data_IF_409117891553
#
_entry.id   IF_409117891553
#
_cell.length_a   1.000
_cell.length_b   1.000
_cell.length_c   1.000
_cell.angle_alpha   90.00
_cell.angle_beta   90.00
_cell.angle_gamma   90.00
#
_symmetry.space_group_name_H-M   'P 1'
#
loop_
_entity.id
_entity.type
_entity.pdbx_description
1 polymer ?
#
# COMPACT_ATOMS: atom_id res chain seq x y z
N UNK A 1 -21.52 -16.70 3.43
CA UNK A 1 -21.38 -16.79 1.34
C UNK A 1 -20.21 -17.84 1.52
N UNK A 2 -19.57 -19.20 1.14
CA UNK A 2 -18.06 -19.28 1.55
C UNK A 2 -17.71 -19.00 0.15
N UNK A 3 -16.60 -18.88 0.41
CA UNK A 3 -15.69 -18.20 -0.75
C UNK A 3 -14.69 -19.80 -1.01
N UNK A 4 -15.50 -19.88 -2.55
CA UNK A 4 -15.03 -21.31 -3.03
C UNK A 4 -14.43 -20.89 -3.93
N UNK A 5 -12.56 -20.81 -4.29
CA UNK A 5 -11.93 -20.71 -5.64
C UNK A 5 -11.90 -22.02 -6.30
N UNK A 6 -12.35 -21.86 -7.87
CA UNK A 6 -13.35 -22.87 -8.78
C UNK A 6 -12.04 -23.93 -8.76
N UNK A 7 -11.98 -24.82 -8.87
CA UNK A 7 -10.98 -26.07 -9.09
C UNK A 7 -10.09 -25.74 -10.61
N UNK A 8 -10.95 -25.22 -11.30
CA UNK A 8 -10.59 -24.68 -12.60
C UNK A 8 -9.67 -23.67 -12.59
N UNK A 9 -9.45 -22.15 -11.60
CA UNK A 9 -9.15 -21.32 -11.67
C UNK A 9 -7.74 -21.69 -10.57
N UNK A 10 -7.69 -22.82 -9.46
CA UNK A 10 -6.37 -23.65 -9.05
C UNK A 10 -5.39 -23.91 -10.13
N UNK A 11 -6.12 -25.01 -11.10
CA UNK A 11 -5.34 -25.63 -11.98
C UNK A 11 -4.75 -24.24 -13.14
N UNK A 12 -5.33 -23.78 -13.45
CA UNK A 12 -4.61 -22.69 -14.58
C UNK A 12 -3.88 -22.22 -13.90
N UNK A 13 -3.65 -21.37 -13.14
CA UNK A 13 -2.47 -20.96 -11.93
C UNK A 13 -0.84 -21.59 -11.53
N UNK A 14 -1.80 -23.21 -11.55
CA UNK A 14 -0.32 -24.46 -11.46
C UNK A 14 0.32 -24.10 -12.88
N UNK A 15 -0.39 -24.15 -13.81
CA UNK A 15 0.22 -24.77 -15.36
C UNK A 15 0.82 -23.29 -15.71
N UNK A 16 0.62 -22.52 -15.71
CA UNK A 16 1.03 -21.02 -15.87
C UNK A 16 2.49 -20.36 -15.10
N UNK A 17 3.06 -21.19 -13.93
CA UNK A 17 3.89 -21.28 -13.29
C UNK A 17 4.31 -20.21 -11.73
N UNK A 18 2.81 -19.95 -11.47
CA UNK A 18 2.53 -19.03 -10.52
C UNK A 18 2.55 -19.46 -9.28
N UNK A 19 3.24 -20.58 -8.80
CA UNK A 19 3.05 -21.18 -7.98
C UNK A 19 3.06 -20.61 -6.62
N UNK A 20 3.58 -19.85 -6.20
CA UNK A 20 3.79 -18.56 -5.25
C UNK A 20 2.18 -17.84 -5.20
N UNK A 21 1.65 -17.44 -5.67
CA UNK A 21 -0.07 -16.46 -6.17
C UNK A 21 -0.95 -17.64 -5.52
N UNK A 22 -0.42 -19.14 -5.59
CA UNK A 22 -1.34 -19.96 -5.19
C UNK A 22 -1.42 -20.32 -3.64
N UNK A 23 -0.43 -19.79 -3.10
CA UNK A 23 -0.24 -19.92 -1.72
C UNK A 23 -0.59 -18.86 -0.91
N UNK A 24 -0.49 -17.87 -1.46
CA UNK A 24 -1.12 -16.23 -0.66
C UNK A 24 -2.46 -16.30 -0.86
N UNK A 25 -3.14 -16.97 -1.83
CA UNK A 25 -5.06 -16.76 -1.71
C UNK A 25 -5.33 -17.91 -1.00
N UNK A 26 -4.53 -19.28 -0.41
CA UNK A 26 -5.17 -20.09 0.37
C UNK A 26 -4.88 -19.82 1.82
N UNK A 27 -3.89 -18.88 2.04
CA UNK A 27 -3.78 -18.35 3.38
C UNK A 27 -4.33 -17.31 3.89
N UNK A 28 -4.82 -16.74 3.13
CA UNK A 28 -6.14 -15.34 2.96
C UNK A 28 -7.19 -16.03 3.59
N UNK A 29 -7.69 -17.23 3.03
CA UNK A 29 -9.32 -18.23 3.32
C UNK A 29 -9.38 -18.76 3.74
N UNK A 30 -8.18 -19.06 4.85
CA UNK A 30 -8.44 -20.03 5.70
C UNK A 30 -8.43 -19.19 7.04
N UNK A 31 -7.57 -18.19 7.42
CA UNK A 31 -7.98 -16.93 8.35
C UNK A 31 -9.73 -16.29 8.76
N UNK A 32 -10.40 -16.40 7.48
CA UNK A 32 -11.74 -16.08 7.58
C UNK A 32 -12.46 -16.85 8.66
N UNK A 33 -12.02 -18.07 7.65
CA UNK A 33 -13.61 -19.05 8.47
C UNK A 33 -13.38 -19.22 9.86
N UNK A 34 -12.15 -18.51 10.81
CA UNK A 34 -12.66 -18.49 12.46
C UNK A 34 -13.38 -17.56 13.44
N UNK A 35 -13.64 -16.39 12.68
CA UNK A 35 -14.46 -15.21 13.09
C UNK A 35 -16.23 -15.37 13.15
N UNK A 36 -16.41 -16.36 13.55
CA UNK A 36 -17.74 -16.03 14.45
C UNK A 36 -18.06 -16.49 15.84
N UNK A 37 -18.59 -15.19 16.54
CA UNK A 37 -19.41 -15.00 17.41
C UNK A 37 -19.15 -15.42 18.53
N UNK A 38 -19.01 -13.96 19.59
CA UNK A 38 -19.10 -13.75 20.77
C UNK A 38 -19.56 -12.13 21.01
N UNK A 39 -20.60 -11.99 21.40
CA UNK A 39 -21.70 -10.97 22.05
C UNK A 39 -20.74 -11.06 23.79
N UNK A 40 -20.23 -10.00 23.80
CA UNK A 40 -19.83 -9.66 25.35
C UNK A 40 -19.91 -8.34 25.73
N UNK A 41 -20.50 -7.32 26.50
CA UNK A 41 -20.34 -6.32 27.48
C UNK A 41 -18.76 -6.33 27.70
N UNK A 42 -18.21 -5.39 27.29
CA UNK A 42 -17.38 -4.81 28.86
C UNK A 42 -16.41 -3.56 28.66
N UNK A 43 -16.28 -3.11 29.95
CA UNK A 43 -16.15 -1.74 30.68
C UNK A 43 -14.93 -1.16 29.69
N UNK A 44 -15.11 -0.29 29.79
CA UNK A 44 -13.78 1.17 30.56
C UNK A 44 -12.51 0.81 30.05
N UNK A 45 -12.36 -0.21 28.62
CA UNK A 45 -10.60 0.19 27.96
C UNK A 45 -10.59 1.11 26.47
N UNK A 46 -10.38 1.98 26.50
CA UNK A 46 -10.85 2.51 25.18
C UNK A 46 -9.12 2.00 24.88
N UNK A 47 -9.61 1.19 23.70
CA UNK A 47 -8.70 0.70 22.92
C UNK A 47 -8.58 1.21 21.45
N UNK A 48 -7.58 1.71 20.80
CA UNK A 48 -6.94 1.57 19.67
C UNK A 48 -7.80 0.77 18.42
N UNK A 49 -8.48 1.93 17.96
CA UNK A 49 -8.83 1.41 16.63
C UNK A 49 -7.86 1.11 15.25
N UNK A 50 -8.78 0.60 14.55
CA UNK A 50 -7.56 0.06 13.67
C UNK A 50 -7.32 1.82 12.52
N UNK A 51 -6.63 1.44 11.90
CA UNK A 51 -6.16 2.55 11.61
C UNK A 51 -5.14 2.44 9.99
N UNK A 52 -5.33 2.95 9.01
CA UNK A 52 -5.31 2.95 7.94
C UNK A 52 -4.26 4.23 7.25
N UNK A 53 -3.33 4.23 6.41
CA UNK A 53 -2.95 5.40 5.59
C UNK A 53 -2.12 4.33 3.84
N UNK A 54 -2.70 5.27 3.20
CA UNK A 54 -1.65 4.58 1.98
C UNK A 54 -0.93 5.74 1.16
N UNK A 55 0.07 5.96 0.47
CA UNK A 55 1.10 6.71 -0.04
C UNK A 55 1.98 6.02 -1.30
N UNK A 56 2.28 7.02 -1.97
CA UNK A 56 2.58 6.91 -3.40
C UNK A 56 4.24 6.98 -3.76
N UNK A 57 4.88 6.56 -3.29
CA UNK A 57 6.65 7.31 -3.45
C UNK A 57 7.15 7.08 -4.65
N UNK A 58 8.04 7.91 -4.92
CA UNK A 58 9.43 8.03 -5.54
C UNK A 58 10.36 8.10 -4.47
N UNK A 59 11.66 6.67 -4.58
CA UNK A 59 12.94 7.13 -4.11
C UNK A 59 14.23 6.82 -4.64
N UNK A 60 14.94 7.31 -4.82
CA UNK A 60 16.55 7.23 -5.54
C UNK A 60 17.18 8.21 -5.29
N UNK A 61 18.54 7.92 -5.39
CA UNK A 61 19.59 8.58 -4.89
C UNK A 61 20.07 10.11 -5.46
N UNK A 62 20.50 10.81 -5.09
CA UNK A 62 21.03 12.13 -5.09
C UNK A 62 19.90 12.59 -6.05
N UNK A 63 18.80 13.10 -5.67
CA UNK A 63 17.56 14.02 -6.70
C UNK A 63 16.91 14.98 -6.19
N UNK A 64 16.80 15.88 -6.49
CA UNK A 64 15.71 16.86 -5.89
C UNK A 64 14.33 17.22 -6.05
N UNK A 65 13.43 16.73 -4.89
CA UNK A 65 12.37 16.18 -4.68
C UNK A 65 11.45 17.59 -5.59
N UNK A 66 11.90 18.60 -5.47
CA UNK A 66 11.37 19.85 -6.25
C UNK A 66 11.24 19.85 -7.66
N UNK A 67 12.20 19.08 -8.45
CA UNK A 67 12.18 18.88 -9.41
C UNK A 67 11.21 17.89 -10.03
N UNK A 68 10.91 16.99 -9.10
CA UNK A 68 9.84 16.08 -9.21
C UNK A 68 8.71 16.70 -9.42
N UNK A 69 8.44 17.38 -8.25
CA UNK A 69 7.36 18.07 -8.45
C UNK A 69 6.80 18.57 -9.47
N UNK A 70 7.52 19.22 -9.82
CA UNK A 70 7.65 20.45 -11.09
C UNK A 70 7.66 19.56 -12.49
N UNK A 71 7.99 18.66 -12.78
CA UNK A 71 7.65 17.77 -13.68
C UNK A 71 6.48 17.19 -13.67
N UNK A 72 6.35 16.26 -12.41
CA UNK A 72 4.86 15.30 -12.41
C UNK A 72 3.41 16.46 -12.69
N UNK A 73 3.78 18.10 -11.91
CA UNK A 73 2.79 18.76 -11.89
C UNK A 73 1.78 18.27 -10.49
N UNK A 74 2.04 17.35 -9.65
CA UNK A 74 1.63 17.29 -8.37
C UNK A 74 2.01 17.44 -7.05
N UNK A 75 1.61 18.44 -6.28
CA UNK A 75 1.92 18.30 -4.73
C UNK A 75 2.06 17.29 -3.80
N UNK A 76 3.58 16.64 -3.70
CA UNK A 76 3.76 15.82 -2.48
C UNK A 76 3.07 16.22 -1.36
N UNK A 77 2.56 15.19 -0.24
CA UNK A 77 2.27 15.03 0.89
C UNK A 77 3.72 15.52 2.10
N UNK A 78 4.70 14.88 1.76
CA UNK A 78 5.98 14.70 2.04
C UNK A 78 7.32 14.63 1.36
N UNK A 79 8.42 15.09 1.63
CA UNK A 79 9.47 14.76 0.81
C UNK A 79 10.86 14.37 1.63
N UNK A 80 12.02 13.91 1.12
CA UNK A 80 12.90 13.55 1.54
C UNK A 80 13.88 14.47 0.88
N UNK A 81 14.65 15.79 0.91
CA UNK A 81 15.39 16.17 0.14
C UNK A 81 17.07 15.67 0.31
N UNK A 82 17.56 14.96 1.63
CA UNK A 82 18.69 14.61 2.09
C UNK A 82 19.23 14.41 1.06
N UNK A 83 19.64 13.96 -0.49
CA UNK A 83 20.42 13.79 -1.69
C UNK A 83 20.21 15.25 -2.48
N UNK A 84 19.41 16.40 -2.50
CA UNK A 84 19.40 17.51 -3.53
C UNK A 84 20.39 18.14 -3.61
N UNK A 85 21.57 18.38 -2.44
CA UNK A 85 22.55 18.90 -2.08
C UNK A 85 23.89 18.21 -1.10
N UNK A 86 23.59 16.96 -0.97
CA UNK A 86 24.71 15.49 -0.85
C UNK A 86 25.73 15.80 -1.99
N UNK A 87 27.16 15.78 -1.69
CA UNK A 87 28.54 14.74 -2.50
C UNK A 87 27.54 13.58 -3.08
N UNK A 88 28.22 13.15 -4.36
CA UNK A 88 28.46 11.95 -4.84
C UNK A 88 29.11 10.81 -4.84
N UNK A 89 29.84 11.20 -3.06
CA UNK A 89 30.69 9.96 -2.95
C UNK A 89 29.99 9.44 -1.68
N UNK A 90 28.48 9.74 -1.29
CA UNK A 90 27.80 8.67 -0.32
C UNK A 90 26.64 8.51 -1.22
N UNK A 91 26.20 7.53 -1.39
CA UNK A 91 24.52 6.99 -1.71
C UNK A 91 23.78 7.88 -0.51
N UNK A 92 23.14 8.85 -0.88
CA UNK A 92 22.58 9.64 -0.07
C UNK A 92 20.75 9.77 -0.94
N UNK A 93 19.50 8.87 -0.12
CA UNK A 93 18.54 8.69 -0.62
C UNK A 93 17.50 10.00 -0.59
N UNK A 94 16.72 10.26 -1.68
CA UNK A 94 16.30 11.62 -1.70
C UNK A 94 14.56 10.61 -2.04
N UNK A 95 13.22 11.03 -1.35
CA UNK A 95 11.98 10.53 -1.55
C UNK A 95 11.33 11.35 -2.06
N UNK A 96 9.79 11.36 -2.70
CA UNK A 96 8.80 12.11 -3.44
C UNK A 96 7.81 11.68 -2.71
N UNK A 97 6.99 11.74 -1.98
CA UNK A 97 5.65 10.99 -1.43
C UNK A 97 3.91 11.84 -1.54
N UNK A 98 3.34 11.20 -1.82
CA UNK A 98 1.84 11.37 -2.02
C UNK A 98 1.12 10.27 -1.13
N UNK A 99 0.80 10.55 0.14
CA UNK A 99 -0.20 10.22 0.48
C UNK A 99 -1.30 10.43 0.75
N UNK A 100 -2.78 9.32 1.48
CA UNK A 100 -3.83 9.44 1.96
C UNK A 100 -3.93 10.13 3.71
N UNK A 101 -4.54 10.83 3.97
CA UNK A 101 -5.17 10.89 5.41
C UNK A 101 -4.96 9.28 6.07
N UNK A 102 -4.85 9.55 7.51
CA UNK A 102 -5.21 8.58 8.05
C UNK A 102 -6.57 8.54 8.34
N UNK A 103 -6.78 7.19 7.84
CA UNK A 103 -8.49 7.02 8.08
C UNK A 103 -8.33 5.77 9.49
N UNK A 104 -8.87 5.93 10.39
CA UNK A 104 -9.74 5.66 11.32
C UNK A 104 -11.27 4.90 11.66
N UNK A 105 -11.02 3.29 12.31
CA UNK A 105 -11.85 2.35 12.22
C UNK A 105 -12.47 1.14 11.09
N UNK A 106 -12.98 2.21 9.85
CA UNK A 106 -13.54 1.26 9.00
C UNK A 106 -12.58 1.50 7.80
N UNK A 107 -11.57 0.48 7.96
CA UNK A 107 -10.55 0.79 7.08
C UNK A 107 -10.46 -0.34 6.01
N UNK A 108 -10.83 0.28 4.75
CA UNK A 108 -10.71 0.16 3.58
C UNK A 108 -9.37 -0.06 2.63
N UNK A 109 -8.63 -0.60 2.68
CA UNK A 109 -7.36 -0.32 1.50
C UNK A 109 -7.70 -0.38 0.32
N UNK A 110 -8.81 -1.61 -0.36
CA UNK A 110 -8.93 -1.07 -1.75
C UNK A 110 -9.53 0.57 -2.09
N UNK A 111 -10.41 0.71 -1.33
CA UNK A 111 -10.74 2.14 -1.91
C UNK A 111 -9.64 3.43 -1.38
N UNK A 112 -8.73 3.48 -0.48
CA UNK A 112 -7.64 4.14 0.20
C UNK A 112 -6.91 4.17 -1.22
N UNK A 113 -6.14 2.89 -1.31
CA UNK A 113 -5.20 2.64 -2.45
C UNK A 113 -5.90 3.45 -4.26
N UNK A 114 -7.15 2.90 -4.12
CA UNK A 114 -8.20 3.76 -5.53
C UNK A 114 -8.23 4.86 -5.17
N UNK A 115 -8.42 5.60 -4.53
CA UNK A 115 -8.30 7.07 -4.20
C UNK A 115 -6.82 7.68 -4.68
N UNK A 116 -5.80 7.22 -4.35
CA UNK A 116 -4.49 8.09 -3.99
C UNK A 116 -4.60 7.39 -5.43
N UNK A 117 -4.39 6.52 -6.71
CA UNK A 117 -4.28 5.99 -7.91
C UNK A 117 -4.88 7.17 -8.77
N UNK A 118 -6.47 7.03 -8.47
CA UNK A 118 -7.03 8.66 -9.13
C UNK A 118 -6.27 9.47 -9.36
N UNK A 119 -5.40 10.15 -8.31
CA UNK A 119 -4.68 11.39 -8.50
C UNK A 119 -3.27 11.42 -8.83
N UNK A 120 -2.39 10.07 -8.98
CA UNK A 120 -1.08 10.28 -9.77
C UNK A 120 -1.39 9.41 -11.26
N UNK A 121 -2.62 8.68 -11.61
CA UNK A 121 -2.82 8.15 -13.02
C UNK A 121 -2.79 8.69 -14.19
N UNK A 122 -3.38 10.36 -13.95
CA UNK A 122 -3.50 11.23 -15.15
C UNK A 122 -2.04 11.82 -15.10
N UNK A 123 -1.07 11.88 -14.79
CA UNK A 123 0.29 11.67 -15.15
C UNK A 123 1.23 10.85 -14.84
N UNK A 124 0.45 9.68 -15.68
CA UNK A 124 1.16 8.36 -15.72
C UNK A 124 2.68 9.01 -16.62
N UNK A 125 2.73 9.61 -17.52
CA UNK A 125 3.93 9.22 -18.37
C UNK A 125 4.80 10.45 -17.82
N UNK A 126 4.57 11.39 -17.09
CA UNK A 126 5.30 12.21 -16.72
C UNK A 126 6.22 11.60 -15.43
N UNK A 127 5.40 10.31 -14.58
CA UNK A 127 5.98 9.32 -13.58
C UNK A 127 6.82 8.79 -14.29
N UNK A 128 6.70 7.56 -15.29
CA UNK A 128 7.42 7.28 -16.05
C UNK A 128 8.75 7.95 -16.88
N UNK A 129 8.52 9.04 -17.20
CA UNK A 129 9.81 10.18 -17.87
C UNK A 129 10.29 10.10 -16.16
N UNK A 130 10.06 10.64 -15.21
CA UNK A 130 10.90 10.98 -14.20
C UNK A 130 11.64 9.77 -13.55
N UNK A 131 10.66 8.64 -13.20
CA UNK A 131 11.54 7.30 -13.06
C UNK A 131 12.45 6.82 -14.09
N UNK A 132 12.46 6.67 -15.10
CA UNK A 132 13.80 6.81 -16.16
C UNK A 132 15.13 7.78 -15.50
N UNK A 133 14.62 9.44 -15.99
CA UNK A 133 15.51 10.09 -16.02
C UNK A 133 16.57 9.96 -14.66
N UNK A 134 15.71 9.99 -13.83
CA UNK A 134 16.03 10.22 -12.32
C UNK A 134 16.40 8.63 -11.51
N UNK A 135 16.68 7.54 -12.12
CA UNK A 135 16.30 6.02 -12.21
C UNK A 135 15.94 5.77 -10.35
N UNK A 136 14.40 6.68 -10.36
CA UNK A 136 13.86 6.29 -9.68
C UNK A 136 12.97 5.31 -9.08
N UNK A 137 13.17 4.65 -8.02
CA UNK A 137 12.15 3.26 -7.93
C UNK A 137 10.61 3.70 -7.25
N UNK A 138 9.43 3.39 -8.01
CA UNK A 138 7.96 3.57 -7.69
C UNK A 138 7.52 2.59 -6.46
N UNK A 139 7.04 2.90 -5.58
CA UNK A 139 6.66 2.05 -4.74
C UNK A 139 4.91 2.32 -4.29
N UNK A 140 4.05 1.62 -3.90
CA UNK A 140 2.36 2.24 -3.18
C UNK A 140 2.77 1.43 -2.07
N UNK A 141 2.99 2.29 -0.63
CA UNK A 141 2.95 1.63 0.14
C UNK A 141 1.81 1.71 1.20
N UNK A 142 0.96 0.79 2.22
CA UNK A 142 -0.10 0.80 2.95
C UNK A 142 0.71 0.64 4.44
N UNK A 143 0.76 1.84 5.22
CA UNK A 143 0.71 1.47 6.70
C UNK A 143 -0.59 1.01 7.30
N UNK A 144 -1.34 0.20 8.24
CA UNK A 144 -2.01 -0.84 8.75
C UNK A 144 -1.42 -0.69 10.46
N UNK A 145 -2.40 0.18 10.94
CA UNK A 145 -2.09 -0.46 12.35
C UNK A 145 -3.30 -1.06 12.77
N UNK A 146 -2.88 -2.01 13.67
CA UNK A 146 -4.31 -2.92 13.83
C UNK A 146 -4.41 -2.68 15.51
N UNK A 147 -5.90 -2.60 15.31
CA UNK A 147 -6.38 -2.72 17.15
C UNK A 147 -5.97 -4.29 17.76
N UNK A 148 -5.54 -4.29 18.74
CA UNK A 148 -5.98 -5.23 19.60
C UNK A 148 -7.03 -5.50 20.67
N UNK A 149 -7.71 -4.98 19.68
CA UNK A 149 -9.46 -5.08 20.62
C UNK A 149 -9.80 -6.39 19.85
N UNK A 150 -10.43 -7.53 20.38
CA UNK A 150 -10.71 -8.71 19.38
C UNK A 150 -12.37 -8.36 18.89
N UNK A 151 -13.07 -7.54 19.87
CA UNK A 151 -14.02 -6.54 19.11
C UNK A 151 -14.44 -5.93 17.45
N UNK A 152 -12.98 -5.51 17.46
CA UNK A 152 -12.57 -5.14 16.32
C UNK A 152 -12.38 -6.71 14.95
N UNK A 153 -12.76 -6.55 13.72
CA UNK A 153 -12.91 -7.26 12.43
C UNK A 153 -11.23 -6.85 12.00
N UNK A 154 -10.78 -7.55 11.59
CA UNK A 154 -9.29 -7.10 10.35
C UNK A 154 -10.08 -6.74 9.31
N UNK A 155 -9.40 -5.59 9.14
CA UNK A 155 -9.56 -4.79 8.09
C UNK A 155 -9.58 -5.65 6.85
N UNK A 156 -10.11 -5.19 5.65
CA UNK A 156 -10.28 -5.70 3.97
C UNK A 156 -8.87 -5.09 3.78
N UNK A 157 -8.12 -6.06 3.09
CA UNK A 157 -6.76 -5.97 2.44
C UNK A 157 -6.36 -6.27 1.22
N UNK A 158 -6.80 -5.46 0.23
CA UNK A 158 -6.60 -5.81 -1.40
C UNK A 158 -6.28 -4.60 -2.30
N UNK A 159 -6.01 -4.96 -3.60
CA UNK A 159 -5.84 -3.56 -4.29
C UNK A 159 -6.56 -3.89 -5.90
N UNK A 160 -7.60 -3.22 -6.45
CA UNK A 160 -8.01 -3.40 -7.28
C UNK A 160 -7.48 -3.53 -8.61
N UNK A 161 -8.17 -4.07 -9.24
CA UNK A 161 -7.64 -4.55 -11.18
C UNK A 161 -7.12 -3.32 -11.59
N UNK A 162 -7.45 -2.10 -11.26
CA UNK A 162 -6.71 -0.19 -12.07
C UNK A 162 -5.67 -0.33 -11.45
N UNK A 163 -5.66 -0.32 -10.24
CA UNK A 163 -4.33 -0.36 -9.39
C UNK A 163 -3.04 -0.79 -9.59
N UNK A 164 -3.55 -2.49 -9.29
CA UNK A 164 -2.59 -3.02 -10.23
C UNK A 164 -2.12 -2.79 -11.51
N UNK A 165 -2.98 -2.90 -12.32
CA UNK A 165 -2.61 -2.17 -13.60
C UNK A 165 -1.46 -1.06 -13.99
N UNK A 166 -2.12 -0.28 -13.15
CA UNK A 166 -1.23 0.97 -13.26
C UNK A 166 0.22 1.13 -12.63
N UNK A 167 0.58 0.27 -11.67
CA UNK A 167 1.57 -0.25 -10.79
C UNK A 167 2.54 -1.04 -11.55
N UNK A 168 2.23 -1.87 -12.38
CA UNK A 168 2.37 -2.61 -13.17
C UNK A 168 3.05 -2.35 -14.56
N UNK A 169 2.32 -1.29 -15.02
CA UNK A 169 3.12 -0.54 -15.99
C UNK A 169 4.31 0.56 -15.74
N UNK A 170 4.15 1.39 -14.08
CA UNK A 170 5.39 1.89 -14.14
C UNK A 170 6.10 1.24 -13.12
N UNK A 171 6.54 -0.11 -13.31
CA UNK A 171 6.97 -0.94 -12.55
C UNK A 171 7.17 -0.56 -11.12
N UNK A 172 6.02 -0.67 -10.17
CA UNK A 172 6.05 -0.13 -9.01
C UNK A 172 6.28 -1.21 -7.83
N UNK A 173 6.95 -1.20 -6.80
CA UNK A 173 6.53 -2.51 -5.86
C UNK A 173 5.63 -2.13 -4.97
N UNK A 174 5.08 -2.97 -4.45
CA UNK A 174 4.04 -3.03 -3.00
C UNK A 174 4.72 -3.30 -1.95
N UNK A 175 4.44 -2.05 -0.92
CA UNK A 175 4.81 -2.45 0.43
C UNK A 175 3.20 -2.29 1.40
N UNK A 176 3.59 -3.56 2.23
CA UNK A 176 1.95 -3.62 3.24
C UNK A 176 2.86 -3.29 4.51
N UNK A 177 2.91 -2.48 5.38
CA UNK A 177 3.72 -2.16 6.71
C UNK A 177 2.21 -2.42 7.88
N UNK A 178 2.51 -3.60 8.87
CA UNK A 178 1.68 -3.60 9.27
C UNK A 178 2.01 -3.38 11.26
N UNK A 179 1.66 -2.96 11.91
CA UNK A 179 1.97 -2.45 13.42
C UNK A 179 0.34 -2.60 14.03
N UNK A 180 0.99 -2.78 15.14
CA UNK A 180 -0.14 -2.86 16.30
C UNK A 180 -0.19 -1.79 17.40
N UNK A 181 -1.46 -1.91 17.54
CA UNK A 181 -1.70 -0.09 18.11
C UNK A 181 -1.22 -0.75 19.67
N UNK A 182 -0.94 0.92 20.13
CA UNK A 182 -0.77 0.26 21.98
C UNK A 182 -1.53 0.66 22.46
N UNK A 183 -1.50 -0.22 23.59
CA UNK A 183 -2.49 -0.27 24.75
C UNK A 183 -2.43 1.33 25.40
N UNK A 184 -3.70 2.06 25.21
CA UNK A 184 -4.04 3.53 26.39
C UNK A 184 -4.45 3.27 27.16
#
# INVERSE_FOLDING_TARGET
MSCSIDDNVALLLTRAGYGMILVLLVSFCLYDINARHIHHHNEGNILASNQARAYFTLSGYHFNPDDITRLIGIQPTSINAAGAASGLDKPVISSWELSTDTITDDVDVYDLTGKLIKQVEPAKEKILQVIKSHNLSPRIGVVLVLSIDKAESAPDVGFGARTIRFLADIGAFINVDYQLAERI
#
